data_IF_522533872621
#
_entry.id   IF_522533872621
#
_cell.length_a   1.000
_cell.length_b   1.000
_cell.length_c   1.000
_cell.angle_alpha   90.00
_cell.angle_beta   90.00
_cell.angle_gamma   90.00
#
_symmetry.space_group_name_H-M   'P 1'
#
loop_
_entity.id
_entity.type
_entity.pdbx_description
1 polymer ?
#
# COMPACT_ATOMS: atom_id res chain seq x y z
N UNK A 1 -12.13 3.60 -2.41
CA UNK A 1 -13.24 3.54 -3.54
C UNK A 1 -13.32 3.24 -5.46
N UNK A 2 -12.52 4.35 -5.88
CA UNK A 2 -12.57 4.49 -7.06
C UNK A 2 -11.38 3.28 -7.24
N UNK A 3 -10.53 3.08 -6.76
CA UNK A 3 -9.38 1.99 -6.97
C UNK A 3 -10.64 0.25 -7.34
N UNK A 4 -10.68 0.36 -5.85
CA UNK A 4 -11.58 -1.14 -5.45
C UNK A 4 -12.53 -1.31 -6.48
N UNK A 5 -13.46 -0.57 -6.72
CA UNK A 5 -14.48 -0.24 -8.04
C UNK A 5 -13.67 -0.45 -9.41
N UNK A 6 -12.91 -0.28 -10.00
CA UNK A 6 -11.83 -0.35 -10.94
C UNK A 6 -11.30 -2.23 -11.17
N UNK A 7 -10.59 -2.14 -9.94
CA UNK A 7 -10.17 -3.57 -9.89
C UNK A 7 -10.96 -4.66 -10.16
N UNK A 8 -12.48 -4.53 -9.78
CA UNK A 8 -14.05 -5.27 -9.63
C UNK A 8 -14.00 -5.67 -10.91
N UNK A 9 -13.75 -4.50 -11.55
CA UNK A 9 -14.77 -4.36 -12.90
C UNK A 9 -13.61 -5.07 -13.89
N UNK A 10 -12.12 -4.49 -13.74
CA UNK A 10 -11.38 -5.05 -14.52
C UNK A 10 -11.01 -6.97 -14.02
N UNK A 11 -10.68 -7.41 -13.57
CA UNK A 11 -10.91 -8.83 -12.67
C UNK A 11 -12.21 -9.24 -12.19
N UNK A 12 -12.93 -9.25 -13.00
CA UNK A 12 -14.21 -10.05 -12.28
C UNK A 12 -14.35 -11.80 -11.43
N UNK A 13 -12.83 -12.61 -11.80
CA UNK A 13 -12.87 -13.57 -11.34
C UNK A 13 -12.25 -13.35 -9.60
N UNK A 14 -11.53 -12.30 -9.33
CA UNK A 14 -10.43 -11.85 -8.70
C UNK A 14 -11.35 -11.77 -7.16
N UNK A 15 -11.23 -11.82 -6.26
CA UNK A 15 -11.54 -11.36 -4.78
C UNK A 15 -10.97 -10.25 -4.35
N UNK A 16 -11.85 -9.17 -3.77
CA UNK A 16 -11.27 -7.98 -3.61
C UNK A 16 -11.87 -7.29 -2.08
N UNK A 17 -10.58 -6.52 -1.34
CA UNK A 17 -11.39 -5.61 0.06
C UNK A 17 -10.83 -5.03 -0.03
N UNK A 18 -11.95 -3.90 0.25
CA UNK A 18 -11.60 -1.88 0.82
C UNK A 18 -11.30 -2.35 2.04
N UNK A 19 -10.25 -1.91 2.98
CA UNK A 19 -10.22 -1.79 4.49
C UNK A 19 -10.29 -0.02 4.69
N UNK A 20 -11.12 0.81 3.41
CA UNK A 20 -10.55 2.45 4.01
C UNK A 20 -10.08 2.93 4.84
N UNK A 21 -8.73 2.96 4.58
CA UNK A 21 -7.72 3.54 5.05
C UNK A 21 -6.96 2.58 6.47
N UNK A 22 -7.25 3.13 7.74
CA UNK A 22 -6.56 2.32 8.77
C UNK A 22 -7.39 0.98 8.88
N UNK A 23 -6.17 0.04 9.33
CA UNK A 23 -7.02 -1.30 9.26
C UNK A 23 -7.67 -0.93 10.87
N UNK A 24 -8.96 -2.01 10.97
CA UNK A 24 -8.91 -2.26 12.34
C UNK A 24 -9.63 -3.19 12.53
N UNK A 25 -10.12 -3.98 13.77
CA UNK A 25 -9.79 -5.13 14.84
C UNK A 25 -10.73 -5.83 13.25
N UNK A 26 -12.06 -5.51 13.18
CA UNK A 26 -12.76 -6.70 11.97
C UNK A 26 -11.85 -6.91 10.17
N UNK A 27 -11.02 -6.11 10.62
CA UNK A 27 -9.91 -6.71 9.04
C UNK A 27 -9.13 -7.55 9.35
N UNK A 28 -9.00 -7.30 10.19
CA UNK A 28 -7.52 -8.58 10.79
C UNK A 28 -8.32 -9.52 11.17
N UNK A 29 -8.86 -9.76 11.74
CA UNK A 29 -10.05 -10.90 11.83
C UNK A 29 -10.60 -11.90 10.16
N UNK A 30 -10.99 -10.77 9.61
CA UNK A 30 -11.08 -11.77 7.98
C UNK A 30 -9.62 -11.71 7.40
N UNK A 31 -8.44 -10.79 7.14
CA UNK A 31 -7.76 -11.52 6.62
C UNK A 31 -6.61 -12.00 7.80
N UNK A 32 -7.09 -12.42 8.65
CA UNK A 32 -6.43 -13.86 9.31
C UNK A 32 -7.01 -15.15 8.70
N UNK A 33 -8.13 -14.97 8.80
CA UNK A 33 -8.93 -16.64 8.32
C UNK A 33 -8.63 -16.53 6.87
N UNK A 34 -8.64 -15.16 5.89
CA UNK A 34 -7.88 -15.73 4.45
C UNK A 34 -6.86 -15.99 4.34
N UNK A 35 -5.46 -15.62 4.92
CA UNK A 35 -4.38 -16.00 5.21
C UNK A 35 -4.04 -17.71 5.30
N UNK A 36 -5.07 -18.28 5.85
CA UNK A 36 -4.66 -19.64 6.36
C UNK A 36 -4.94 -20.20 5.15
N UNK A 37 -5.54 -20.03 3.77
CA UNK A 37 -6.20 -20.62 2.93
C UNK A 37 -5.95 -19.48 1.69
N UNK A 38 -5.43 -18.46 1.63
CA UNK A 38 -5.36 -17.70 0.02
C UNK A 38 -3.98 -16.93 0.71
N UNK A 39 -3.28 -16.57 -0.37
CA UNK A 39 -2.12 -15.39 -0.64
C UNK A 39 -2.79 -14.17 -0.61
N UNK A 40 -2.44 -13.36 -0.32
CA UNK A 40 -2.99 -12.14 0.30
C UNK A 40 -1.79 -10.87 -0.78
N UNK A 41 -2.90 -9.90 -1.59
CA UNK A 41 -2.40 -8.97 -2.00
C UNK A 41 -2.23 -7.22 -1.24
N UNK A 42 -1.50 -6.67 -1.34
CA UNK A 42 -2.18 -4.97 -0.73
C UNK A 42 -1.38 -3.90 -1.89
N UNK A 43 -2.38 -3.68 -1.67
CA UNK A 43 -2.00 -1.98 -2.06
C UNK A 43 -2.39 -1.08 -1.72
N UNK A 44 -1.74 -0.19 -1.59
CA UNK A 44 -2.32 1.58 -1.07
C UNK A 44 -1.36 2.73 -1.74
N UNK A 45 -1.69 3.94 -0.91
CA UNK A 45 -1.34 5.02 -1.70
C UNK A 45 0.35 4.91 -1.10
N UNK A 46 1.39 5.72 -1.76
CA UNK A 46 2.55 5.97 -1.22
C UNK A 46 2.86 7.12 -0.49
N UNK A 47 1.93 7.08 0.47
CA UNK A 47 2.30 8.32 1.55
C UNK A 47 2.81 7.60 2.90
N UNK A 48 3.00 8.89 3.83
CA UNK A 48 3.60 7.76 5.01
C UNK A 48 2.85 6.95 5.79
N UNK A 49 1.79 7.44 5.88
CA UNK A 49 0.72 6.54 6.43
C UNK A 49 -0.02 5.17 5.53
N UNK A 50 0.17 5.18 4.43
CA UNK A 50 -0.02 3.88 3.51
C UNK A 50 1.37 3.13 4.07
N UNK A 51 2.60 3.61 3.51
CA UNK A 51 3.42 2.87 4.04
C UNK A 51 3.87 1.96 5.48
N UNK A 52 3.07 2.94 6.65
CA UNK A 52 2.94 1.98 7.85
C UNK A 52 2.13 0.87 7.70
N UNK A 53 1.15 1.02 7.10
CA UNK A 53 -0.22 -0.48 7.09
C UNK A 53 0.68 -1.22 6.29
N UNK A 54 1.35 -0.67 4.91
CA UNK A 54 2.35 -2.11 3.94
C UNK A 54 3.33 -3.06 4.97
N UNK A 55 3.93 -1.76 5.85
CA UNK A 55 4.89 -2.39 6.52
C UNK A 55 3.85 -3.85 7.71
N UNK A 56 2.91 -2.78 8.12
CA UNK A 56 2.06 -3.70 9.81
C UNK A 56 1.75 -4.92 8.93
N UNK A 57 1.23 -5.05 7.91
CA UNK A 57 0.40 -6.15 7.35
C UNK A 57 1.41 -7.13 6.69
N UNK A 58 2.88 -6.71 6.18
CA UNK A 58 4.16 -7.43 6.14
C UNK A 58 4.58 -8.14 7.27
N UNK A 59 4.86 -7.61 8.22
CA UNK A 59 5.29 -8.08 9.56
C UNK A 59 4.26 -9.27 9.94
N UNK A 60 2.86 -9.19 10.10
CA UNK A 60 2.07 -9.95 10.53
C UNK A 60 1.96 -11.42 9.64
N UNK A 61 1.69 -10.69 8.25
CA UNK A 61 1.20 -12.32 7.32
C UNK A 61 2.57 -12.62 6.35
N UNK A 62 3.73 -12.11 6.50
CA UNK A 62 5.41 -12.19 6.56
C UNK A 62 5.25 -13.07 4.90
N UNK A 63 5.61 -13.86 4.11
CA UNK A 63 5.70 -14.60 2.68
C UNK A 63 3.94 -14.59 2.24
N UNK A 64 3.33 -14.67 3.30
CA UNK A 64 1.55 -15.08 2.79
C UNK A 64 1.25 -13.65 2.46
N UNK A 65 2.03 -12.80 2.49
CA UNK A 65 1.38 -11.24 2.08
C UNK A 65 2.52 -10.92 0.99
N UNK A 66 1.99 -10.85 -0.04
CA UNK A 66 2.62 -10.04 -0.87
C UNK A 66 2.48 -8.42 -0.73
N UNK A 67 3.12 -7.33 -1.18
CA UNK A 67 3.21 -5.89 -1.48
C UNK A 67 2.58 -5.39 -3.17
N UNK A 68 1.30 -4.85 -3.69
CA UNK A 68 1.36 -5.17 -5.02
C UNK A 68 1.99 -3.35 -4.97
N UNK A 69 2.60 -3.70 -5.94
CA UNK A 69 2.88 -2.29 -6.96
C UNK A 69 3.67 -1.09 -6.23
N UNK A 70 4.46 -1.99 -5.06
CA UNK A 70 5.43 -0.75 -4.19
C UNK A 70 6.97 -0.85 -4.47
N UNK A 71 7.42 -0.28 -5.92
CA UNK A 71 8.54 0.16 -6.11
C UNK A 71 8.60 1.46 -6.14
N UNK A 72 10.22 1.92 -6.34
CA UNK A 72 10.52 3.37 -5.83
C UNK A 72 10.05 4.00 -7.58
N UNK A 73 10.46 2.61 -8.73
CA UNK A 73 9.89 3.31 -10.03
C UNK A 73 8.58 4.07 -10.30
N UNK A 74 7.31 3.32 -9.81
CA UNK A 74 6.32 3.58 -9.55
C UNK A 74 6.04 4.93 -8.95
N UNK A 75 7.04 4.95 -7.82
CA UNK A 75 6.66 6.10 -6.94
C UNK A 75 7.24 7.52 -7.71
N UNK A 76 8.27 7.30 -8.55
CA UNK A 76 8.85 8.54 -8.80
C UNK A 76 8.04 8.62 -10.09
N UNK A 77 7.74 8.07 -11.20
CA UNK A 77 7.20 7.93 -12.13
C UNK A 77 5.45 8.54 -11.71
N UNK A 78 5.19 8.39 -10.78
CA UNK A 78 3.43 9.06 -10.53
C UNK A 78 3.42 9.96 -9.57
N UNK A 79 4.61 10.93 -8.90
CA UNK A 79 4.61 11.81 -8.27
C UNK A 79 3.52 12.63 -8.12
N UNK A 80 2.87 13.08 -7.12
CA UNK A 80 1.37 14.07 -7.34
C UNK A 80 2.18 15.40 -6.86
N UNK A 81 1.65 16.09 -6.85
CA UNK A 81 2.03 17.83 -6.29
C UNK A 81 1.48 18.22 -5.18
N UNK A 82 1.18 16.76 -4.21
CA UNK A 82 0.41 17.19 -2.79
C UNK A 82 1.71 16.99 -2.27
N UNK A 83 2.23 18.23 -1.38
CA UNK A 83 3.13 17.98 -0.47
C UNK A 83 2.80 17.33 0.95
N UNK A 84 4.00 16.75 1.28
CA UNK A 84 3.74 15.96 2.71
C UNK A 84 4.34 16.78 3.54
N UNK A 85 3.89 17.23 4.80
CA UNK A 85 4.43 18.09 5.64
C UNK A 85 5.40 17.41 6.86
N UNK A 86 6.12 18.26 7.52
CA UNK A 86 7.09 17.33 8.65
C UNK A 86 6.61 16.94 9.25
N UNK A 87 5.33 16.74 9.96
CA UNK A 87 4.35 15.89 11.03
C UNK A 87 4.59 14.53 10.83
N UNK A 88 4.14 14.49 9.17
CA UNK A 88 3.36 13.49 8.58
C UNK A 88 4.88 12.51 8.16
N UNK A 89 5.34 13.23 7.44
CA UNK A 89 7.28 12.81 6.87
C UNK A 89 8.18 12.19 8.31
N UNK A 90 7.82 12.39 9.64
CA UNK A 90 8.23 11.85 10.99
C UNK A 90 8.04 10.13 11.09
N UNK A 91 6.65 10.07 10.62
CA UNK A 91 6.55 8.83 10.45
C UNK A 91 7.25 7.86 9.77
N UNK A 92 7.52 7.97 8.48
CA UNK A 92 8.84 7.43 7.93
C UNK A 92 10.08 6.86 8.79
N UNK A 93 10.12 7.48 10.08
CA UNK A 93 11.28 7.23 11.10
C UNK A 93 10.60 5.43 11.64
N UNK A 94 9.63 5.57 11.15
CA UNK A 94 9.16 4.26 12.00
C UNK A 94 9.05 2.89 10.98
N UNK A 95 9.48 2.84 9.49
CA UNK A 95 9.77 2.17 8.46
C UNK A 95 11.08 1.57 8.91
N UNK A 96 10.92 0.11 8.86
CA UNK A 96 12.20 -0.43 9.44
C UNK A 96 12.20 -2.08 8.28
N UNK A 97 11.24 -2.34 7.76
CA UNK A 97 11.39 -3.41 6.65
C UNK A 97 11.98 -3.05 5.60
N UNK A 98 13.13 -3.94 4.95
CA UNK A 98 13.87 -3.81 3.65
C UNK A 98 13.30 -3.76 2.53
N UNK A 99 11.86 -3.82 2.25
CA UNK A 99 11.36 -3.95 0.96
C UNK A 99 10.66 -2.60 0.50
N UNK A 100 10.82 -1.69 1.91
CA UNK A 100 10.02 -0.56 1.33
C UNK A 100 11.28 1.05 1.73
N UNK A 101 12.36 0.43 2.54
CA UNK A 101 13.16 1.42 2.32
C UNK A 101 13.31 2.35 1.27
N UNK A 102 13.96 2.21 0.15
CA UNK A 102 14.35 3.07 -1.00
C UNK A 102 12.82 4.05 -1.26
N UNK A 103 11.73 3.36 -0.95
CA UNK A 103 10.43 4.18 -0.92
C UNK A 103 10.59 5.60 0.25
N UNK A 104 11.06 4.53 1.25
CA UNK A 104 11.18 5.90 2.24
C UNK A 104 12.09 6.85 2.48
N UNK A 105 13.58 6.49 1.53
CA UNK A 105 14.06 7.53 1.12
C UNK A 105 14.18 8.43 0.68
N UNK A 106 13.30 8.04 -0.63
CA UNK A 106 12.87 8.95 -1.27
C UNK A 106 11.82 9.91 -1.24
N UNK A 107 11.27 9.29 -0.46
CA UNK A 107 9.70 10.10 -0.13
C UNK A 107 10.41 11.09 1.01
N UNK A 108 11.29 10.42 2.09
CA UNK A 108 11.79 11.98 2.80
C UNK A 108 12.74 12.81 1.66
N UNK A 109 13.04 12.58 0.87
CA UNK A 109 13.59 13.57 -0.08
C UNK A 109 12.78 14.58 -1.09
N UNK A 110 11.93 13.54 -1.66
CA UNK A 110 10.98 14.30 -2.60
C UNK A 110 9.81 15.03 -1.66
N UNK A 111 9.07 14.47 -0.58
CA UNK A 111 8.30 15.23 0.46
C UNK A 111 6.85 15.13 0.02
N UNK A 112 6.55 14.64 -0.89
CA UNK A 112 5.14 14.10 -1.97
C UNK A 112 5.00 12.72 -1.60
N UNK A 113 3.89 12.69 -1.73
CA UNK A 113 3.31 11.61 -1.95
C UNK A 113 2.58 10.90 -3.92
N UNK A 114 2.53 9.66 -3.79
CA UNK A 114 1.45 9.17 -5.11
C UNK A 114 0.44 8.63 -4.48
N UNK A 115 -0.40 8.66 -5.29
CA UNK A 115 -1.55 7.96 -5.16
C UNK A 115 -1.91 6.75 -6.01
N UNK A 116 -2.54 5.68 -5.49
CA UNK A 116 -2.68 4.29 -5.90
C UNK A 116 -3.46 4.86 -7.34
N UNK A 117 -4.42 6.18 -7.75
CA UNK A 117 -5.78 6.62 -8.94
C UNK A 117 -4.32 7.19 -9.99
N UNK A 118 -3.13 7.27 -9.66
CA UNK A 118 -2.40 7.82 -10.75
C UNK A 118 -1.47 6.59 -11.38
N UNK A 119 -1.91 5.29 -10.96
CA UNK A 119 -1.24 4.12 -11.57
C UNK A 119 -2.14 3.32 -11.72
N UNK A 120 -3.15 3.17 -12.00
CA UNK A 120 -4.24 1.88 -12.36
C UNK A 120 -3.63 0.98 -13.40
N UNK A 121 -2.87 1.56 -14.20
CA UNK A 121 -2.78 0.69 -15.03
C UNK A 121 -1.21 0.35 -14.80
N UNK A 122 -0.80 0.14 -13.56
CA UNK A 122 -0.03 -0.82 -13.11
C UNK A 122 -0.16 -2.20 -12.14
N UNK A 123 -1.44 -1.93 -12.22
CA UNK A 123 -2.20 -2.70 -11.42
C UNK A 123 -2.41 -4.18 -12.30
N UNK A 124 -1.28 -5.09 -12.81
CA UNK A 124 -1.80 -6.33 -13.72
C UNK A 124 -1.28 -7.61 -12.30
N UNK A 125 -2.80 -8.64 -12.69
CA UNK A 125 -2.85 -9.60 -12.50
C UNK A 125 -2.79 -10.91 -13.18
#
# INVERSE_FOLDING_TARGET
>A
PSVFLWLCEKYPDKSFVCTNGQLRFSAFLLLDQLSMTSKLFYAGDYDPEGLLIAQKLKLRYKERLTLWNYSIDLYEQNLSDVKINERRLKQLDQIYIEELQEIKEDMKCQKKATYQESMLESYEL
#
